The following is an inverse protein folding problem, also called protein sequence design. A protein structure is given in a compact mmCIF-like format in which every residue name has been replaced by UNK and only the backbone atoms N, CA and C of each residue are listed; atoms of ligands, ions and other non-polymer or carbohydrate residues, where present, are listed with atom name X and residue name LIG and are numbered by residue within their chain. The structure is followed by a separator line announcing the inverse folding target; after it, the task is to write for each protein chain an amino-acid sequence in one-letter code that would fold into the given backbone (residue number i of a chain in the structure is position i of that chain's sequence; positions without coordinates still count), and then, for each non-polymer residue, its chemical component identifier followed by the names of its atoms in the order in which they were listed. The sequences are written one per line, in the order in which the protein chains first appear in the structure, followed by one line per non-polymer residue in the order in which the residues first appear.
data_IF_996310749308
#
_entry.id   IF_996310749308
#
_cell.length_a   1.000
_cell.length_b   1.000
_cell.length_c   1.000
_cell.angle_alpha   90.00
_cell.angle_beta   90.00
_cell.angle_gamma   90.00
#
_symmetry.space_group_name_H-M   'P 1'
#
loop_
_entity.id
_entity.type
_entity.pdbx_description
1 polymer ?
#
# COMPACT_ATOMS: atom_id res chain seq x y z
N UNK A 1 16.05 -2.57 -4.55
CA UNK A 1 14.92 -2.01 -4.55
C UNK A 1 13.24 -2.68 -3.71
N UNK A 2 13.23 -2.28 -2.67
CA UNK A 2 12.40 -3.16 -2.15
C UNK A 2 10.65 -2.40 -2.62
N UNK A 3 9.82 -2.85 -3.34
CA UNK A 3 9.01 -2.64 -3.64
C UNK A 3 7.98 -2.36 -2.51
N UNK A 4 8.01 -3.04 -1.60
CA UNK A 4 7.19 -2.66 -0.29
C UNK A 4 7.90 -1.19 0.75
N UNK A 5 9.39 -0.73 0.22
CA UNK A 5 9.22 0.96 0.98
C UNK A 5 8.12 1.56 -0.18
N UNK A 6 8.67 1.54 -1.32
CA UNK A 6 8.06 2.09 -2.34
C UNK A 6 6.57 2.74 -1.84
N UNK A 7 6.00 1.50 -1.70
CA UNK A 7 4.29 1.35 -1.35
C UNK A 7 4.41 2.04 -0.06
N UNK A 8 4.92 1.77 1.06
CA UNK A 8 4.87 2.47 2.52
C UNK A 8 5.51 3.99 2.21
N UNK A 9 5.94 4.34 1.76
CA UNK A 9 6.41 6.14 1.27
C UNK A 9 4.96 6.31 0.69
N UNK A 10 4.42 5.82 -0.63
CA UNK A 10 3.23 6.38 -1.31
C UNK A 10 1.95 6.27 -0.11
N UNK A 11 1.67 5.29 0.83
CA UNK A 11 0.92 5.69 1.41
C UNK A 11 1.25 6.20 2.40
N UNK A 12 2.16 6.30 3.38
CA UNK A 12 2.63 7.52 4.10
C UNK A 12 2.62 8.71 3.65
N UNK A 13 2.94 8.78 2.75
CA UNK A 13 2.81 10.40 1.74
C UNK A 13 1.33 10.92 1.50
N UNK A 14 0.86 9.70 1.21
CA UNK A 14 -0.66 9.99 1.24
C UNK A 14 -1.83 10.16 2.56
N UNK A 15 -2.40 11.40 2.73
CA UNK A 15 -3.16 11.61 4.29
C UNK A 15 -4.59 10.69 4.18
N UNK A 16 -4.56 10.57 2.71
CA UNK A 16 -6.04 9.48 2.22
C UNK A 16 -5.52 7.75 1.88
N UNK A 17 -7.02 6.96 2.54
CA UNK A 17 -5.98 5.73 2.09
C UNK A 17 -6.60 5.60 0.73
N UNK A 18 -5.57 4.71 0.07
CA UNK A 18 -5.31 4.13 -1.34
C UNK A 18 -5.65 2.91 -1.68
N UNK A 19 -6.12 2.73 -3.04
CA UNK A 19 -6.97 1.27 -3.45
C UNK A 19 -5.49 0.88 -3.97
N UNK A 20 -5.64 -0.34 -4.48
CA UNK A 20 -4.14 -1.13 -4.71
C UNK A 20 -4.15 -1.00 -6.31
N UNK A 21 -4.70 -0.11 -6.95
CA UNK A 21 -4.57 0.66 -8.44
C UNK A 21 -3.89 1.63 -8.38
N UNK A 22 -4.16 2.46 -6.85
CA UNK A 22 -4.14 3.75 -7.09
C UNK A 22 -2.10 3.50 -6.29
N UNK A 23 -2.13 2.72 -5.83
CA UNK A 23 -0.94 2.16 -5.10
C UNK A 23 0.15 1.93 -6.04
N UNK A 24 -0.39 1.16 -7.35
CA UNK A 24 0.26 0.43 -8.43
C UNK A 24 0.36 1.42 -9.96
N UNK A 25 -0.41 2.38 -9.90
CA UNK A 25 -0.01 3.46 -10.79
C UNK A 25 1.26 4.44 -10.03
N UNK A 26 0.82 5.04 -8.71
CA UNK A 26 1.70 5.49 -8.11
C UNK A 26 3.30 5.34 -7.86
N UNK A 27 3.65 4.04 -7.74
CA UNK A 27 4.68 2.78 -7.39
C UNK A 27 5.24 2.66 -8.57
N UNK A 28 4.65 2.58 -9.84
CA UNK A 28 4.67 2.20 -10.92
C UNK A 28 5.25 0.72 -10.61
N UNK A 29 4.17 -0.20 -10.25
CA UNK A 29 4.53 -1.83 -10.20
C UNK A 29 3.02 -2.54 -10.20
N UNK A 30 3.00 -3.77 -10.52
CA UNK A 30 2.27 -4.35 -11.02
C UNK A 30 1.33 -5.07 -9.85
N UNK A 31 0.08 -5.09 -9.94
CA UNK A 31 -0.86 -5.18 -9.26
C UNK A 31 -0.79 -6.76 -8.51
N UNK A 32 0.08 -7.24 -8.87
CA UNK A 32 -0.11 -8.34 -8.12
C UNK A 32 1.41 -7.84 -7.09
N UNK A 33 2.20 -7.19 -7.51
CA UNK A 33 3.50 -7.11 -6.97
C UNK A 33 2.53 -6.32 -5.91
N UNK A 34 1.93 -5.03 -5.87
CA UNK A 34 1.15 -4.71 -4.80
C UNK A 34 0.36 -5.45 -3.72
N UNK A 35 -0.13 -5.75 -4.52
CA UNK A 35 -1.40 -6.96 -3.70
C UNK A 35 -0.40 -8.01 -2.82
N UNK A 36 0.49 -8.37 -2.99
CA UNK A 36 1.32 -9.21 -2.55
C UNK A 36 2.27 -8.71 -0.96
N UNK A 37 2.72 -7.03 -1.27
CA UNK A 37 3.17 -6.19 -0.90
C UNK A 37 2.15 -5.29 0.45
N UNK A 38 0.94 -5.60 -0.40
CA UNK A 38 0.08 -5.00 1.12
C UNK A 38 -0.58 -6.06 1.68
N UNK A 39 -0.31 -7.33 1.04
CA UNK A 39 -0.84 -8.34 2.52
C UNK A 39 0.28 -8.47 3.35
N UNK A 40 1.62 -8.09 2.76
CA UNK A 40 2.63 -8.79 3.73
C UNK A 40 2.86 -7.51 4.73
N UNK A 41 2.54 -6.58 4.70
CA UNK A 41 2.50 -4.94 5.48
C UNK A 41 1.23 -5.29 6.29
N UNK A 42 0.17 -5.42 5.79
CA UNK A 42 -0.97 -5.99 6.58
C UNK A 42 -1.03 -6.82 7.67
N UNK A 43 0.54 -7.64 7.05
CA UNK A 43 0.53 -9.07 8.32
C UNK A 43 1.40 -8.36 8.78
N UNK A 44 2.10 -7.50 8.51
CA UNK A 44 3.08 -7.20 9.22
C UNK A 44 2.70 -6.03 10.73
N UNK A 45 1.35 -5.60 10.24
CA UNK A 45 0.51 -4.60 10.92
C UNK A 45 0.68 -3.42 10.80
N UNK A 46 1.78 -2.98 9.32
CA UNK A 46 2.20 -1.52 9.08
C UNK A 46 1.15 -0.66 8.33
N UNK A 47 0.24 -0.99 7.60
CA UNK A 47 -1.16 -1.20 6.72
C UNK A 47 -2.48 -1.25 7.21
N UNK A 48 -3.81 -0.43 7.69
CA UNK A 48 -4.75 -0.21 8.21
C UNK A 48 -5.35 -0.59 6.75
N UNK A 49 -6.58 -1.08 7.22
CA UNK A 49 -7.72 -0.68 5.84
C UNK A 49 -9.05 -0.66 6.55
N UNK A 50 -8.98 1.02 6.13
CA UNK A 50 -10.26 1.25 6.98
C UNK A 50 -11.50 1.33 6.16
N UNK A 51 -11.13 0.94 4.93
CA UNK A 51 -12.71 0.74 3.77
C UNK A 51 -12.20 -0.62 2.92
N UNK A 52 -13.48 -1.01 2.76
CA UNK A 52 -12.91 -2.32 1.95
C UNK A 52 -12.40 -1.73 -0.05
N UNK A 53 -10.92 -2.37 0.38
CA UNK A 53 -10.05 -1.81 -0.89
C UNK A 53 -8.92 -0.49 -0.81
N UNK A 54 -8.80 -0.28 0.63
CA UNK A 54 -8.25 0.90 0.52
C UNK A 54 -7.07 0.58 2.07
N UNK A 55 -6.29 0.97 1.74
CA UNK A 55 -5.16 0.96 2.45
C UNK A 55 -4.28 2.21 3.10
N UNK A 56 -4.14 2.69 3.92
CA UNK A 56 -3.47 3.34 4.65
C UNK A 56 -2.36 3.05 5.59
N UNK A 57 -1.30 3.63 5.89
CA UNK A 57 -0.54 3.82 7.07
C UNK A 57 -0.92 4.40 7.94
N UNK A 58 -1.56 3.86 9.70
CA UNK A 58 -1.63 3.94 10.81
C UNK A 58 -0.24 4.59 11.25
N UNK A 59 -0.41 6.10 11.41
CA UNK A 59 0.90 7.03 12.43
C UNK A 59 0.61 6.89 13.26
#
# INVERSE_FOLDING_TARGET
MDIKETILKILSDSIEPLKTKEVAERAEVDSKEVDKAIKALKAEGKVVSPKRCYYSVEK
#
